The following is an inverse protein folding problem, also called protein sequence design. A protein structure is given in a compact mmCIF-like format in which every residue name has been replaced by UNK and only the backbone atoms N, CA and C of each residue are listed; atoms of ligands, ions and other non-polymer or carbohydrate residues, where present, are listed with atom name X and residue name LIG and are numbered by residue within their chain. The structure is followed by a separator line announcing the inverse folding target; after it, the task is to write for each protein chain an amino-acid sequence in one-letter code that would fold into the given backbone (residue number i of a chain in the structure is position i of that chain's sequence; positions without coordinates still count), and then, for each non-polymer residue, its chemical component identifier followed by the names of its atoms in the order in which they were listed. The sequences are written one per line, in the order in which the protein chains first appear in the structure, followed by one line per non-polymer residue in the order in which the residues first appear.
data_IF_539542683416
#
_entry.id   IF_539542683416
#
_cell.length_a   1.000
_cell.length_b   1.000
_cell.length_c   1.000
_cell.angle_alpha   90.00
_cell.angle_beta   90.00
_cell.angle_gamma   90.00
#
_symmetry.space_group_name_H-M   'P 1'
#
loop_
_entity.id
_entity.type
_entity.pdbx_description
1 polymer ?
#
# COMPACT_ATOMS: atom_id res chain seq x y z
N UNK A 1 35.25 -32.58 31.46
CA UNK A 1 35.06 -32.13 30.12
C UNK A 1 33.71 -32.99 30.24
N UNK A 2 32.87 -32.50 30.34
CA UNK A 2 31.58 -33.46 30.53
C UNK A 2 30.66 -33.41 28.73
N UNK A 3 30.45 -35.00 28.34
CA UNK A 3 29.54 -35.09 27.38
C UNK A 3 28.63 -34.85 27.85
N UNK A 4 27.28 -34.53 27.00
CA UNK A 4 26.23 -34.54 26.90
C UNK A 4 25.64 -36.09 25.58
N UNK A 5 24.62 -36.33 26.59
CA UNK A 5 24.45 -37.99 26.02
C UNK A 5 23.16 -37.94 24.90
N UNK A 6 22.87 -38.52 23.52
CA UNK A 6 22.40 -38.70 22.67
C UNK A 6 21.31 -39.06 23.04
N UNK A 7 19.96 -38.43 22.17
CA UNK A 7 18.40 -38.92 22.44
C UNK A 7 17.35 -37.98 22.98
N UNK A 8 16.95 -36.81 21.63
CA UNK A 8 15.64 -36.26 21.32
C UNK A 8 15.31 -36.56 20.16
N UNK A 9 13.69 -37.12 19.43
CA UNK A 9 13.01 -37.43 18.52
C UNK A 9 13.12 -35.97 17.85
N UNK A 10 13.50 -35.53 17.14
CA UNK A 10 13.11 -34.54 15.79
C UNK A 10 12.07 -35.15 15.62
N UNK A 11 10.90 -34.57 15.39
CA UNK A 11 9.76 -34.52 14.70
C UNK A 11 9.93 -34.38 13.11
N UNK A 12 9.78 -35.48 12.64
CA UNK A 12 9.77 -35.49 11.23
C UNK A 12 8.44 -34.25 10.54
N UNK A 13 9.47 -33.34 9.89
CA UNK A 13 8.30 -32.24 9.10
C UNK A 13 8.32 -32.73 7.96
N UNK A 14 7.79 -33.00 7.30
CA UNK A 14 7.18 -33.45 5.64
C UNK A 14 7.41 -32.39 5.15
N UNK A 15 8.31 -32.15 3.83
CA UNK A 15 8.43 -31.00 2.79
C UNK A 15 7.27 -31.27 2.45
N UNK A 16 6.78 -29.90 2.26
CA UNK A 16 5.28 -29.66 1.25
C UNK A 16 6.19 -28.50 0.33
N UNK A 17 6.35 -27.67 -0.52
CA UNK A 17 6.73 -27.17 -1.40
C UNK A 17 6.39 -25.90 -1.49
N UNK A 18 7.43 -25.11 -0.89
CA UNK A 18 7.78 -24.06 -2.38
C UNK A 18 6.94 -23.31 -2.27
N UNK A 19 6.26 -22.06 -1.82
CA UNK A 19 6.33 -21.01 -2.20
C UNK A 19 6.91 -19.84 -1.36
N UNK A 20 8.37 -19.54 -2.26
CA UNK A 20 8.87 -18.57 -1.53
C UNK A 20 7.99 -16.88 -1.72
N UNK A 21 7.59 -16.46 -0.45
CA UNK A 21 7.02 -15.32 -0.32
C UNK A 21 8.52 -14.22 -0.65
N UNK A 22 8.36 -13.92 -1.71
CA UNK A 22 9.17 -12.60 -2.29
C UNK A 22 9.07 -11.39 -1.75
N UNK A 23 8.85 -11.05 -0.82
CA UNK A 23 8.65 -9.36 -0.70
C UNK A 23 8.91 -8.43 -1.38
N UNK A 24 8.11 -7.41 -2.01
CA UNK A 24 8.39 -6.30 -2.69
C UNK A 24 9.00 -5.24 -1.65
N UNK A 25 10.42 -5.77 -1.71
CA UNK A 25 10.98 -4.53 -1.36
C UNK A 25 12.47 -4.67 -1.65
N UNK A 26 13.10 -4.21 -2.78
CA UNK A 26 14.33 -3.95 -3.18
C UNK A 26 15.20 -5.24 -3.64
N UNK A 27 15.51 -4.84 -4.80
CA UNK A 27 16.74 -5.27 -5.67
C UNK A 27 16.82 -5.29 -6.99
N UNK A 28 18.06 -4.32 -7.71
CA UNK A 28 18.19 -4.25 -9.13
C UNK A 28 18.07 -3.03 -10.13
N UNK A 29 19.31 -2.58 -10.44
CA UNK A 29 19.11 -0.98 -11.31
C UNK A 29 19.44 -2.40 -12.46
N UNK A 30 18.96 -2.54 -13.26
CA UNK A 30 18.35 -2.86 -14.39
C UNK A 30 17.52 -2.33 -15.20
N UNK A 31 17.76 -1.47 -16.48
CA UNK A 31 17.10 -0.47 -17.64
C UNK A 31 15.73 -2.05 -18.41
N UNK A 32 14.89 -1.25 -17.26
CA UNK A 32 13.43 -2.13 -17.68
C UNK A 32 12.82 -0.86 -17.49
N UNK A 33 12.41 -0.13 -19.11
CA UNK A 33 11.47 1.07 -18.41
C UNK A 33 10.11 0.58 -18.44
N UNK A 34 10.11 0.19 -16.86
CA UNK A 34 9.16 0.56 -16.12
C UNK A 34 8.46 1.20 -16.31
N UNK A 35 7.35 2.11 -17.25
CA UNK A 35 6.07 2.78 -17.66
C UNK A 35 5.19 2.76 -16.53
N UNK A 36 6.08 3.80 -15.13
CA UNK A 36 5.45 4.04 -14.11
C UNK A 36 4.36 5.08 -14.80
N UNK A 37 3.01 4.69 -15.56
CA UNK A 37 1.93 5.50 -15.83
C UNK A 37 1.50 6.15 -14.72
N UNK A 38 2.17 7.20 -14.41
CA UNK A 38 1.65 8.21 -13.65
C UNK A 38 0.39 8.86 -14.37
N UNK A 39 -0.83 8.28 -13.52
CA UNK A 39 -2.04 9.45 -13.51
C UNK A 39 -1.39 10.68 -12.60
N UNK A 40 -1.58 11.68 -13.25
CA UNK A 40 -0.78 13.34 -12.23
C UNK A 40 -0.01 13.07 -11.56
N UNK A 41 0.79 12.08 -11.61
CA UNK A 41 1.98 12.01 -10.60
C UNK A 41 2.06 10.78 -9.30
N UNK A 42 0.73 10.19 -9.58
CA UNK A 42 0.72 9.20 -8.24
C UNK A 42 1.26 7.47 -8.47
N UNK A 43 2.32 7.15 -7.48
CA UNK A 43 2.35 5.74 -7.57
C UNK A 43 1.75 4.56 -7.34
N UNK A 44 1.10 4.99 -8.15
CA UNK A 44 -0.18 3.86 -8.13
C UNK A 44 -1.48 3.81 -7.63
N UNK A 45 -2.72 3.09 -7.11
CA UNK A 45 -3.82 2.85 -7.24
C UNK A 45 -4.18 3.31 -5.56
N UNK A 46 -3.38 2.84 -5.02
CA UNK A 46 -3.61 3.11 -3.43
C UNK A 46 -2.66 4.93 -2.73
N UNK A 47 -2.38 5.43 -3.81
CA UNK A 47 -1.67 6.30 -3.70
C UNK A 47 -2.83 7.30 -3.93
N UNK A 48 -3.17 7.16 -4.89
CA UNK A 48 -4.54 7.92 -5.56
C UNK A 48 -5.43 7.85 -4.78
N UNK A 49 -6.10 6.66 -4.39
CA UNK A 49 -7.25 6.64 -3.33
C UNK A 49 -7.11 7.36 -2.20
N UNK A 50 -5.87 7.33 -1.90
CA UNK A 50 -5.23 8.14 -0.31
C UNK A 50 -5.05 9.55 -0.41
N UNK A 51 -4.86 10.12 -1.53
CA UNK A 51 -5.40 11.84 -2.26
C UNK A 51 -6.81 11.92 -2.43
N UNK A 52 -7.74 11.12 -3.03
CA UNK A 52 -9.28 11.13 -3.25
C UNK A 52 -9.74 11.48 -1.93
N UNK A 53 -9.43 10.52 -0.94
CA UNK A 53 -9.91 10.31 0.63
C UNK A 53 -9.25 12.02 1.32
N UNK A 54 -8.26 12.45 1.20
CA UNK A 54 -7.96 13.89 1.66
C UNK A 54 -8.60 14.68 1.31
N UNK A 55 -9.32 14.86 -0.20
CA UNK A 55 -9.76 15.77 -0.55
C UNK A 55 -10.93 15.82 -0.19
N UNK A 56 -11.65 14.90 0.81
CA UNK A 56 -12.56 15.06 1.36
C UNK A 56 -12.33 15.60 2.58
N UNK A 57 -11.86 16.19 2.72
CA UNK A 57 -11.30 16.81 4.15
C UNK A 57 -11.85 15.99 5.50
N UNK A 58 -12.25 14.85 5.29
CA UNK A 58 -13.17 13.94 6.55
C UNK A 58 -11.51 13.40 7.04
N UNK A 59 -11.21 13.13 8.80
CA UNK A 59 -10.57 12.25 9.24
C UNK A 59 -10.47 10.93 7.92
N UNK A 60 -9.50 10.56 7.85
CA UNK A 60 -9.17 9.04 7.18
C UNK A 60 -10.23 8.30 7.94
N UNK A 61 -10.78 8.12 8.99
CA UNK A 61 -11.06 7.57 10.10
C UNK A 61 -12.61 7.42 10.15
N UNK A 62 -13.24 8.17 9.42
CA UNK A 62 -14.82 8.99 9.25
C UNK A 62 -15.26 8.54 7.61
N UNK A 63 -14.32 8.35 6.67
CA UNK A 63 -14.47 8.31 5.53
C UNK A 63 -15.12 7.03 4.81
N UNK A 64 -16.71 7.33 3.95
CA UNK A 64 -17.38 6.40 3.58
C UNK A 64 -16.48 5.61 2.63
N UNK A 65 -16.34 4.48 2.59
CA UNK A 65 -15.79 3.33 1.69
C UNK A 65 -16.42 3.85 0.07
N UNK A 66 -17.84 3.58 0.25
CA UNK A 66 -18.40 3.53 -0.73
C UNK A 66 -18.25 5.04 -1.59
N UNK A 67 -18.42 6.06 -0.61
CA UNK A 67 -17.88 7.51 -1.44
C UNK A 67 -16.60 7.22 -2.53
N UNK A 68 -16.03 7.05 -1.84
CA UNK A 68 -14.52 7.16 -2.08
C UNK A 68 -14.45 6.26 -3.33
N UNK A 69 -15.17 5.13 -3.31
CA UNK A 69 -14.89 3.75 -4.79
C UNK A 69 -15.76 5.04 -5.79
N UNK A 70 -16.70 5.64 -5.29
CA UNK A 70 -17.23 6.35 -6.70
C UNK A 70 -16.61 7.31 -7.12
N UNK A 71 -15.99 8.53 -6.57
CA UNK A 71 -14.72 9.28 -6.64
C UNK A 71 -13.91 8.52 -7.41
N UNK A 72 -13.00 7.61 -7.22
CA UNK A 72 -12.08 6.82 -7.35
C UNK A 72 -12.55 5.91 -8.98
N UNK A 73 -13.76 5.75 -9.54
CA UNK A 73 -14.28 5.36 -10.81
C UNK A 73 -14.63 6.79 -11.43
N UNK A 74 -15.16 7.06 -11.19
CA UNK A 74 -15.71 8.75 -11.48
C UNK A 74 -14.12 9.40 -12.33
N UNK A 75 -13.01 9.02 -11.49
CA UNK A 75 -12.00 9.87 -11.76
C UNK A 75 -11.31 8.93 -13.04
N UNK A 76 -11.22 7.53 -13.22
CA UNK A 76 -11.17 6.78 -13.80
C UNK A 76 -11.26 6.86 -15.25
N UNK A 77 -13.12 7.43 -15.15
CA UNK A 77 -13.75 7.69 -16.73
C UNK A 77 -13.19 8.92 -17.22
N UNK A 78 -12.83 9.81 -16.58
CA UNK A 78 -12.37 10.87 -16.72
C UNK A 78 -10.96 11.19 -17.46
N UNK A 79 -10.27 10.34 -16.65
CA UNK A 79 -8.89 9.73 -17.33
C UNK A 79 -9.12 8.99 -18.69
N UNK A 80 -9.94 7.98 -19.08
CA UNK A 80 -10.41 6.97 -20.43
C UNK A 80 -10.40 7.96 -21.36
N UNK A 81 -11.52 9.14 -20.91
CA UNK A 81 -11.99 10.34 -21.94
C UNK A 81 -10.71 11.27 -22.70
N UNK A 82 -9.24 10.91 -21.66
CA UNK A 82 -8.17 12.15 -21.86
C UNK A 82 -7.20 11.17 -22.83
N UNK A 83 -8.00 10.26 -22.95
CA UNK A 83 -6.29 8.95 -23.85
C UNK A 83 -5.44 8.63 -23.09
N UNK A 84 -5.59 8.58 -21.97
CA UNK A 84 -4.20 7.82 -20.62
C UNK A 84 -4.52 6.45 -21.21
N UNK A 85 -3.35 5.62 -20.84
CA UNK A 85 -3.05 4.40 -21.21
C UNK A 85 -3.11 4.02 -19.32
N UNK A 86 -4.39 3.77 -19.12
CA UNK A 86 -4.41 3.54 -17.56
C UNK A 86 -3.63 2.25 -17.59
N UNK A 87 -2.89 2.34 -16.57
CA UNK A 87 -2.41 1.15 -16.12
C UNK A 87 -3.29 -0.22 -15.36
N UNK A 88 -2.74 -1.78 -15.93
CA UNK A 88 -3.36 -2.39 -15.50
C UNK A 88 -3.50 -2.28 -14.06
N UNK A 89 -2.80 -1.83 -13.28
CA UNK A 89 -2.91 -1.71 -11.38
C UNK A 89 -4.11 -1.02 -11.46
N UNK A 90 -4.73 0.02 -12.26
CA UNK A 90 -5.80 1.11 -11.77
C UNK A 90 -6.68 -0.08 -12.31
N UNK A 91 -6.98 -0.97 -13.67
CA UNK A 91 -7.88 -1.36 -13.69
C UNK A 91 -8.32 -2.34 -12.71
N UNK A 92 -7.70 -3.04 -12.34
CA UNK A 92 -7.48 -4.19 -11.39
C UNK A 92 -8.43 -3.86 -10.54
N UNK A 93 -7.57 -2.25 -9.57
CA UNK A 93 -8.34 -2.00 -8.25
C UNK A 93 -9.89 -1.28 -8.71
N UNK A 94 -9.73 -0.76 -10.14
CA UNK A 94 -11.16 -0.36 -10.24
C UNK A 94 -12.15 -1.70 -10.45
N UNK A 95 -11.92 -2.73 -11.07
CA UNK A 95 -12.81 -4.16 -10.84
C UNK A 95 -13.00 -4.42 -9.40
N UNK A 96 -12.33 -4.35 -8.49
CA UNK A 96 -12.18 -5.06 -7.17
C UNK A 96 -12.90 -3.74 -6.27
N UNK A 97 -12.91 -2.58 -6.64
CA UNK A 97 -14.04 -1.90 -5.91
C UNK A 97 -15.20 -1.70 -6.34
N UNK A 98 -15.47 -1.73 -7.94
CA UNK A 98 -16.86 -1.91 -8.26
C UNK A 98 -17.53 -3.62 -7.50
N UNK A 99 -16.79 -3.90 -7.09
CA UNK A 99 -17.10 -5.54 -6.68
C UNK A 99 -17.83 -5.17 -5.13
N UNK A 100 -16.55 -4.74 -4.54
CA UNK A 100 -16.89 -4.05 -2.98
C UNK A 100 -18.07 -2.86 -2.92
N UNK A 101 -17.96 -2.24 -3.54
CA UNK A 101 -19.75 -1.39 -3.74
C UNK A 101 -20.52 -2.31 -4.30
N UNK A 102 -21.06 -3.45 -5.27
CA UNK A 102 -21.56 -3.98 -5.37
C UNK A 102 -22.42 -4.79 -3.91
N UNK A 103 -21.00 -5.46 -3.30
CA UNK A 103 -21.23 -6.06 -2.74
C UNK A 103 -21.83 -5.54 -0.76
N UNK A 104 -21.40 -4.32 -0.69
CA UNK A 104 -21.71 -3.02 0.36
C UNK A 104 -22.91 -3.24 0.11
N UNK A 105 -23.83 -3.24 -1.16
CA UNK A 105 -25.40 -2.19 -1.49
C UNK A 105 -26.57 -3.04 -1.30
N UNK A 106 -25.67 -4.62 -1.58
CA UNK A 106 -26.73 -5.72 -1.68
C UNK A 106 -27.27 -6.32 -0.23
N UNK A 107 -28.60 -7.07 -0.31
CA UNK A 107 -28.85 -7.54 1.06
C UNK A 107 -27.64 -8.36 1.82
N UNK A 108 -27.54 -8.27 3.33
CA UNK A 108 -26.12 -9.01 3.65
C UNK A 108 -26.49 -10.64 3.42
N UNK A 109 -25.61 -11.37 2.70
CA UNK A 109 -25.68 -12.89 2.47
C UNK A 109 -25.03 -13.45 3.96
N UNK A 110 -25.30 -14.57 4.63
CA UNK A 110 -24.18 -14.83 5.84
C UNK A 110 -23.59 -15.83 5.61
N UNK A 111 -23.10 -15.75 4.34
CA UNK A 111 -22.03 -16.53 3.94
C UNK A 111 -21.15 -16.20 3.15
N UNK A 112 -20.89 -14.75 3.17
CA UNK A 112 -19.28 -14.23 2.83
C UNK A 112 -18.62 -14.45 3.56
N UNK A 113 -17.16 -14.79 3.49
CA UNK A 113 -16.04 -15.00 4.48
C UNK A 113 -14.75 -14.52 3.35
N UNK A 114 -14.37 -13.51 3.87
CA UNK A 114 -14.89 -12.58 4.55
C UNK A 114 -15.88 -11.62 3.91
N UNK A 115 -16.52 -10.69 4.76
CA UNK A 115 -18.12 -9.82 4.93
C UNK A 115 -17.39 -8.51 3.86
N UNK A 116 -18.30 -8.15 3.27
CA UNK A 116 -17.71 -6.67 2.22
C UNK A 116 -17.39 -5.90 3.35
N UNK A 117 -18.39 -5.87 4.12
CA UNK A 117 -17.80 -4.90 5.84
C UNK A 117 -15.93 -4.97 6.15
N UNK A 118 -16.01 -6.49 6.09
CA UNK A 118 -14.34 -6.72 6.36
C UNK A 118 -13.37 -6.39 5.48
N UNK A 119 -14.09 -6.34 3.92
CA UNK A 119 -12.98 -6.05 2.92
C UNK A 119 -12.85 -4.21 3.07
N UNK A 120 -13.81 -3.77 3.24
CA UNK A 120 -13.72 -2.14 3.32
C UNK A 120 -12.85 -1.70 4.50
N UNK A 121 -12.89 -2.99 6.28
CA UNK A 121 -12.67 -2.41 6.72
C UNK A 121 -10.83 -2.54 6.41
N UNK A 122 -10.32 -3.14 5.82
CA UNK A 122 -9.23 -3.76 5.62
C UNK A 122 -8.52 -2.97 4.67
N UNK A 123 -9.01 -2.45 3.96
CA UNK A 123 -8.51 -1.64 3.05
C UNK A 123 -8.84 -0.52 3.34
N UNK A 124 -9.64 0.31 4.61
CA UNK A 124 -9.38 1.51 5.19
C UNK A 124 -8.38 1.51 6.18
N UNK A 125 -7.56 0.27 7.02
CA UNK A 125 -6.40 0.65 8.03
C UNK A 125 -5.28 0.42 6.67
N UNK A 126 -5.27 -0.18 5.46
CA UNK A 126 -4.51 0.06 4.73
C UNK A 126 -4.00 1.59 4.01
N UNK A 127 -5.00 2.22 3.89
CA UNK A 127 -4.58 3.23 3.55
C UNK A 127 -4.41 4.44 5.02
N UNK A 128 -4.73 4.40 6.41
CA UNK A 128 -4.46 4.75 6.85
C UNK A 128 -2.64 4.54 7.57
N UNK A 129 -2.86 3.43 7.05
CA UNK A 129 -1.04 2.95 7.34
C UNK A 129 -0.51 3.67 6.31
N UNK A 130 -0.82 3.40 5.05
CA UNK A 130 -0.12 3.77 3.72
C UNK A 130 -0.28 6.14 4.57
N UNK A 131 -1.07 6.64 4.70
CA UNK A 131 -1.02 8.31 5.46
C UNK A 131 -0.30 8.25 6.12
N UNK A 132 0.07 7.44 7.59
CA UNK A 132 0.72 7.42 8.53
C UNK A 132 2.56 7.43 7.95
N UNK A 133 2.68 6.35 7.50
CA UNK A 133 3.78 6.03 6.28
C UNK A 133 4.10 7.77 5.67
N UNK A 134 3.63 7.95 5.12
CA UNK A 134 3.77 9.03 4.09
C UNK A 134 3.96 10.64 4.99
N UNK A 135 3.16 10.67 5.90
CA UNK A 135 3.34 11.71 7.04
C UNK A 135 5.05 11.16 7.60
N UNK A 136 5.21 10.71 8.41
CA UNK A 136 6.92 10.00 8.72
C UNK A 136 7.57 10.23 7.52
N UNK A 137 7.43 9.99 6.19
CA UNK A 137 8.81 10.17 5.52
C UNK A 137 8.51 11.85 5.25
N UNK A 138 8.01 12.44 5.44
CA UNK A 138 7.37 13.94 4.91
C UNK A 138 8.15 15.20 5.90
N UNK A 139 8.02 14.12 7.04
CA UNK A 139 8.61 14.56 8.37
C UNK A 139 10.07 14.47 8.22
N UNK A 140 10.27 13.49 7.70
CA UNK A 140 11.84 12.99 8.14
C UNK A 140 12.63 13.70 6.57
N UNK A 141 11.81 13.94 5.36
CA UNK A 141 12.75 14.29 4.66
C UNK A 141 12.51 16.20 4.70
N UNK A 142 11.76 16.85 5.82
CA UNK A 142 12.37 18.00 5.92
C UNK A 142 12.75 18.67 6.96
N UNK A 143 13.57 17.50 7.79
CA UNK A 143 14.92 17.63 8.57
C UNK A 143 16.23 17.95 8.45
N UNK A 144 16.73 18.74 8.70
CA UNK A 144 18.23 19.65 8.48
C UNK A 144 18.91 18.02 8.45
N UNK A 145 19.95 18.09 7.40
CA UNK A 145 20.86 16.97 7.23
C UNK A 145 22.10 17.26 7.59
N UNK A 146 23.37 16.59 8.11
CA UNK A 146 24.38 17.00 8.11
C UNK A 146 24.93 16.53 7.10
N UNK A 147 25.93 17.91 7.22
CA UNK A 147 26.85 17.67 6.11
C UNK A 147 26.19 18.30 4.81
N UNK A 148 24.90 18.73 4.66
CA UNK A 148 24.49 19.79 3.68
C UNK A 148 23.50 20.96 4.58
N UNK A 149 22.75 21.30 5.53
CA UNK A 149 22.04 22.11 6.20
C UNK A 149 22.92 22.06 7.91
N UNK A 150 23.11 21.40 8.28
CA UNK A 150 24.00 21.27 9.61
C UNK A 150 25.18 21.23 8.76
N UNK A 151 26.50 21.60 9.74
CA UNK A 151 27.59 21.83 9.72
C UNK A 151 28.59 21.56 11.06
N UNK A 152 29.01 20.65 11.50
CA UNK A 152 29.91 20.20 12.89
C UNK A 152 30.97 21.53 12.75
N UNK A 153 31.13 21.75 14.23
CA UNK A 153 32.43 22.28 13.89
C UNK A 153 33.44 21.27 14.40
N UNK A 154 34.25 21.67 13.07
CA UNK A 154 36.01 21.24 13.02
C UNK A 154 36.43 21.06 14.35
N UNK A 155 37.58 20.38 14.59
CA UNK A 155 38.09 19.82 15.74
C UNK A 155 39.06 20.96 15.76
N UNK A 156 39.23 22.11 17.61
CA UNK A 156 40.05 22.96 17.39
C UNK A 156 41.02 22.43 17.43
N UNK A 157 41.85 23.13 16.56
CA UNK A 157 43.51 22.99 16.25
C UNK A 157 43.81 23.39 17.28
N UNK A 158 44.43 22.84 18.38
CA UNK A 158 44.81 23.28 20.03
C UNK A 158 46.14 22.39 20.25
#
# INVERSE_FOLDING_TARGET
MTGYPEGGTVLDFEESDGAEWRGVAASGAGEDDALYLALDGWEGPLALLLELARKQKVDLREISILALVDQYLEFLDGAEQLKLEVAADYLVMAAWLAYLKSALLLPKDEQEDPSPEELALRLHLRLQRLGAMREAAGRLMGRDRVGRDVFPRGNPEG
#
